data_IF_288376124261
#
_entry.id   IF_288376124261
#
_cell.length_a   1.000
_cell.length_b   1.000
_cell.length_c   1.000
_cell.angle_alpha   90.00
_cell.angle_beta   90.00
_cell.angle_gamma   90.00
#
_symmetry.space_group_name_H-M   'P 1'
#
loop_
_entity.id
_entity.type
_entity.pdbx_description
1 polymer ?
#
# COMPACT_ATOMS: atom_id res chain seq x y z
N UNK A 1 -7.09 -33.71 -30.88
CA UNK A 1 -8.54 -32.88 -30.65
C UNK A 1 -9.09 -32.56 -29.86
N UNK A 2 -8.53 -31.57 -29.28
CA UNK A 2 -9.04 -30.77 -27.79
C UNK A 2 -10.31 -30.09 -28.07
N UNK A 3 -11.48 -31.12 -27.16
CA UNK A 3 -12.31 -31.04 -27.09
C UNK A 3 -12.92 -29.49 -26.47
N UNK A 4 -13.18 -28.33 -26.76
CA UNK A 4 -13.57 -26.92 -26.16
C UNK A 4 -14.51 -27.29 -25.37
N UNK A 5 -13.97 -26.87 -23.65
CA UNK A 5 -15.03 -26.73 -22.39
C UNK A 5 -16.02 -25.65 -23.45
N UNK A 6 -17.27 -25.98 -22.57
CA UNK A 6 -18.44 -24.70 -22.75
C UNK A 6 -18.28 -23.59 -21.34
N UNK A 7 -18.06 -22.53 -22.27
CA UNK A 7 -18.54 -21.20 -21.69
C UNK A 7 -19.21 -20.92 -20.21
N UNK A 8 -18.18 -20.78 -19.16
CA UNK A 8 -18.89 -20.48 -17.69
C UNK A 8 -19.35 -18.82 -17.45
N UNK A 9 -20.44 -18.98 -18.33
CA UNK A 9 -21.14 -18.02 -18.11
C UNK A 9 -22.48 -17.66 -18.34
N UNK A 10 -22.85 -16.92 -17.64
CA UNK A 10 -24.67 -17.03 -18.07
C UNK A 10 -25.13 -17.33 -16.95
N UNK A 11 -25.43 -17.84 -15.58
CA UNK A 11 -26.16 -18.18 -14.90
C UNK A 11 -26.89 -16.77 -14.51
N UNK A 12 -28.32 -16.58 -14.72
CA UNK A 12 -28.63 -15.08 -14.23
C UNK A 12 -28.39 -15.23 -12.66
N UNK A 13 -27.96 -13.74 -11.96
CA UNK A 13 -27.91 -13.57 -10.38
C UNK A 13 -29.52 -14.23 -9.90
N UNK A 14 -30.86 -14.19 -10.45
CA UNK A 14 -32.13 -15.10 -9.99
C UNK A 14 -31.97 -16.71 -9.86
N UNK A 15 -30.99 -17.12 -11.08
CA UNK A 15 -30.82 -18.70 -11.12
C UNK A 15 -29.97 -19.08 -9.93
N UNK A 16 -28.67 -18.12 -10.02
CA UNK A 16 -28.15 -18.45 -8.57
C UNK A 16 -28.49 -18.15 -7.65
N UNK A 17 -29.26 -17.15 -6.65
CA UNK A 17 -30.14 -16.95 -5.66
C UNK A 17 -31.07 -18.34 -5.55
N UNK A 18 -32.14 -19.34 -6.39
CA UNK A 18 -32.92 -19.91 -6.58
C UNK A 18 -31.96 -21.31 -6.57
N UNK A 19 -30.77 -21.25 -6.79
CA UNK A 19 -30.34 -22.67 -6.70
C UNK A 19 -29.61 -23.05 -5.44
N UNK A 20 -29.09 -21.65 -4.42
CA UNK A 20 -28.70 -21.26 -2.85
C UNK A 20 -29.91 -21.32 -2.47
N UNK A 21 -31.29 -20.90 -2.90
CA UNK A 21 -32.72 -21.32 -2.14
C UNK A 21 -32.73 -22.68 -2.07
N UNK A 22 -33.14 -23.68 -3.17
CA UNK A 22 -33.33 -25.09 -2.78
C UNK A 22 -31.92 -26.05 -2.65
N UNK A 23 -30.97 -25.58 -2.28
CA UNK A 23 -29.82 -26.35 -1.66
C UNK A 23 -29.57 -25.95 -0.43
N UNK A 24 -30.28 -25.01 0.64
CA UNK A 24 -31.27 -24.66 1.79
C UNK A 24 -32.15 -25.56 2.02
N UNK A 25 -32.91 -25.79 1.00
CA UNK A 25 -33.91 -26.46 1.13
C UNK A 25 -33.96 -28.11 1.72
N UNK A 26 -32.94 -28.44 1.08
CA UNK A 26 -32.63 -29.67 0.50
C UNK A 26 -32.01 -30.05 1.74
N UNK A 27 -30.89 -29.27 2.24
CA UNK A 27 -30.17 -29.23 3.97
C UNK A 27 -30.95 -29.57 5.34
N UNK A 28 -32.55 -28.38 4.81
CA UNK A 28 -33.43 -28.52 5.79
C UNK A 28 -34.76 -29.47 6.02
N UNK A 29 -35.05 -29.98 4.87
CA UNK A 29 -35.82 -31.74 4.36
C UNK A 29 -35.05 -32.54 5.45
N UNK A 30 -34.01 -32.92 5.73
CA UNK A 30 -32.78 -33.96 6.08
C UNK A 30 -33.35 -33.96 7.85
N UNK A 31 -34.03 -33.47 8.35
CA UNK A 31 -33.25 -32.80 9.77
C UNK A 31 -34.83 -33.33 10.86
N UNK A 32 -34.80 -34.91 10.72
CA UNK A 32 -36.20 -34.88 12.19
C UNK A 32 -35.96 -33.84 12.90
N UNK A 33 -37.07 -33.56 13.53
CA UNK A 33 -37.06 -33.35 14.85
C UNK A 33 -36.57 -33.51 16.00
N UNK A 34 -35.37 -32.25 16.07
CA UNK A 34 -34.34 -32.28 17.32
C UNK A 34 -33.58 -31.24 17.13
N UNK A 35 -33.66 -29.73 16.70
CA UNK A 35 -32.66 -28.94 16.46
C UNK A 35 -32.75 -27.68 17.26
N UNK A 36 -32.61 -27.69 18.51
CA UNK A 36 -31.96 -27.01 19.27
C UNK A 36 -30.45 -26.93 19.14
N UNK A 37 -30.19 -27.64 19.10
CA UNK A 37 -28.86 -28.15 18.97
C UNK A 37 -27.81 -27.75 18.03
N UNK A 38 -28.77 -28.32 17.40
CA UNK A 38 -27.82 -27.94 15.61
C UNK A 38 -27.75 -27.06 14.91
N UNK A 39 -28.60 -25.75 15.21
CA UNK A 39 -28.50 -24.27 14.85
C UNK A 39 -26.56 -23.84 15.89
N UNK A 40 -27.24 -23.96 17.23
CA UNK A 40 -25.80 -23.60 17.70
C UNK A 40 -24.90 -23.89 17.50
N UNK A 41 -24.42 -26.05 16.88
CA UNK A 41 -23.50 -26.30 16.93
C UNK A 41 -22.89 -25.87 15.10
N UNK A 42 -23.66 -25.03 14.23
CA UNK A 42 -23.57 -24.78 12.62
C UNK A 42 -23.24 -23.69 13.30
N UNK A 43 -23.87 -22.57 13.98
CA UNK A 43 -22.75 -21.07 13.68
C UNK A 43 -21.49 -20.91 14.65
N UNK A 44 -21.14 -22.12 15.71
CA UNK A 44 -20.32 -22.19 16.25
C UNK A 44 -19.34 -23.01 15.30
N UNK A 45 -19.35 -23.86 14.24
CA UNK A 45 -18.36 -24.37 13.31
C UNK A 45 -17.64 -23.21 12.58
N UNK A 46 -19.20 -22.13 12.04
CA UNK A 46 -18.63 -21.07 11.32
C UNK A 46 -18.23 -19.93 12.15
N UNK A 47 -18.00 -19.80 12.85
CA UNK A 47 -17.43 -18.90 13.72
C UNK A 47 -16.07 -19.25 13.60
N UNK A 48 -15.60 -21.02 14.48
CA UNK A 48 -14.88 -21.36 14.22
C UNK A 48 -13.59 -21.41 12.87
N UNK A 49 -14.50 -21.67 12.12
CA UNK A 49 -13.99 -21.45 10.81
C UNK A 49 -13.58 -20.28 10.49
N UNK A 50 -14.19 -19.49 10.23
CA UNK A 50 -13.86 -17.69 10.20
C UNK A 50 -12.68 -17.14 11.46
N UNK A 51 -12.93 -17.70 12.61
CA UNK A 51 -11.58 -17.51 13.41
C UNK A 51 -9.89 -18.26 13.31
N UNK A 52 -10.43 -19.55 12.20
CA UNK A 52 -8.98 -20.37 11.70
C UNK A 52 -8.59 -19.72 10.31
N UNK A 53 -9.44 -18.99 9.91
CA UNK A 53 -9.05 -18.75 8.68
C UNK A 53 -8.12 -17.27 8.26
N UNK A 54 -8.91 -16.63 10.00
CA UNK A 54 -8.47 -15.48 10.61
C UNK A 54 -6.72 -15.57 11.03
N UNK A 55 -7.05 -16.64 11.76
CA UNK A 55 -5.48 -16.76 12.56
C UNK A 55 -4.32 -17.24 12.06
N UNK A 56 -4.43 -18.35 10.73
CA UNK A 56 -3.77 -18.58 9.90
C UNK A 56 -3.53 -17.78 8.60
N UNK A 57 -3.97 -16.60 8.12
CA UNK A 57 -3.67 -16.28 7.23
C UNK A 57 -2.79 -15.48 6.74
N UNK A 58 -2.15 -15.78 5.30
CA UNK A 58 -0.69 -15.35 4.96
C UNK A 58 0.19 -14.01 5.68
N UNK A 59 -0.57 -13.10 5.70
CA UNK A 59 -0.52 -11.94 6.63
C UNK A 59 -0.03 -12.23 7.86
N UNK A 60 -0.05 -13.43 8.59
CA UNK A 60 -0.20 -13.40 10.20
C UNK A 60 1.06 -14.65 10.36
N UNK A 61 1.99 -15.51 8.77
CA UNK A 61 2.83 -15.98 8.72
C UNK A 61 4.13 -15.35 9.31
N UNK A 62 4.59 -16.36 9.91
CA UNK A 62 6.42 -15.35 10.49
C UNK A 62 7.31 -15.40 9.45
N UNK A 63 7.71 -13.94 9.28
CA UNK A 63 8.38 -13.65 8.48
C UNK A 63 7.32 -13.23 7.36
N UNK A 64 6.19 -12.80 7.49
CA UNK A 64 5.66 -11.80 6.63
C UNK A 64 5.59 -10.58 6.66
N UNK A 65 6.46 -10.02 5.35
CA UNK A 65 6.95 -8.29 5.00
C UNK A 65 5.50 -8.10 4.43
N UNK A 66 5.50 -6.93 5.51
CA UNK A 66 3.84 -6.02 5.10
C UNK A 66 4.14 -5.20 3.93
N UNK A 67 3.27 -4.63 2.90
CA UNK A 67 3.34 -3.78 1.49
C UNK A 67 4.18 -3.11 1.67
N UNK A 68 4.85 -2.76 0.66
CA UNK A 68 6.23 -1.69 0.56
C UNK A 68 5.35 -0.24 0.69
N UNK A 69 5.79 0.47 1.05
CA UNK A 69 5.32 2.37 1.28
C UNK A 69 5.57 2.55 -0.43
N UNK A 70 3.80 2.95 -0.58
CA UNK A 70 3.78 3.74 -2.23
C UNK A 70 4.08 5.34 -2.16
N UNK A 71 4.51 5.21 -3.35
CA UNK A 71 4.70 6.89 -3.68
C UNK A 71 3.46 7.73 -3.50
N UNK A 72 3.39 8.62 -2.61
CA UNK A 72 2.64 9.82 -2.05
C UNK A 72 2.45 10.77 -3.11
N UNK A 73 1.74 11.51 -3.32
CA UNK A 73 1.01 12.33 -4.61
C UNK A 73 2.04 13.65 -3.96
N UNK A 74 2.80 14.60 -5.05
CA UNK A 74 3.28 15.62 -4.59
C UNK A 74 2.97 16.75 -4.21
N UNK A 75 1.73 16.85 -4.32
CA UNK A 75 0.85 18.10 -3.41
C UNK A 75 1.18 18.16 -2.15
N UNK A 76 1.08 17.04 -1.42
CA UNK A 76 1.24 16.48 -0.35
C UNK A 76 1.93 17.11 0.49
N UNK A 77 3.42 17.30 0.07
CA UNK A 77 4.74 17.80 0.27
C UNK A 77 4.79 19.15 0.44
N UNK A 78 4.28 19.76 -0.62
CA UNK A 78 4.25 20.82 -1.52
C UNK A 78 3.42 21.71 0.01
N UNK A 79 1.83 21.33 0.32
CA UNK A 79 1.38 21.65 0.87
C UNK A 79 1.77 21.49 2.44
N UNK A 80 2.66 20.50 2.70
CA UNK A 80 3.33 20.54 4.12
C UNK A 80 3.91 21.44 4.73
N UNK A 81 5.25 21.73 3.44
CA UNK A 81 6.00 22.91 3.56
C UNK A 81 5.22 23.99 3.34
N UNK A 82 4.53 24.69 2.52
CA UNK A 82 3.75 25.92 2.80
C UNK A 82 2.90 26.04 4.27
N UNK A 83 2.34 25.28 4.77
CA UNK A 83 1.27 25.29 6.01
C UNK A 83 2.38 25.86 6.90
N UNK A 84 4.03 24.67 7.15
CA UNK A 84 5.15 24.91 8.27
C UNK A 84 5.76 26.19 7.77
N UNK A 85 5.98 27.19 6.64
CA UNK A 85 6.77 27.88 6.68
C UNK A 85 7.59 28.44 7.67
N UNK A 86 7.57 29.54 8.26
CA UNK A 86 8.78 30.08 9.36
C UNK A 86 8.40 29.51 10.63
N UNK A 87 7.40 28.48 10.93
CA UNK A 87 7.09 28.08 12.34
C UNK A 87 6.77 28.65 13.40
N UNK A 88 6.69 30.04 13.14
CA UNK A 88 6.44 31.34 13.72
C UNK A 88 4.58 30.73 14.83
N UNK A 89 4.25 29.98 13.83
CA UNK A 89 2.86 29.74 14.72
C UNK A 89 2.49 29.17 15.77
N UNK A 90 1.63 29.43 16.82
CA UNK A 90 1.85 28.54 17.89
C UNK A 90 1.60 27.24 17.98
N UNK A 91 0.34 26.75 16.72
CA UNK A 91 0.21 25.50 16.06
C UNK A 91 1.61 24.57 16.17
N UNK A 92 2.44 24.74 15.19
CA UNK A 92 4.04 24.13 14.74
C UNK A 92 4.65 24.14 15.83
N UNK A 93 4.43 24.25 17.36
CA UNK A 93 5.13 23.97 18.59
C UNK A 93 6.23 22.68 19.21
N UNK A 94 5.12 21.61 18.92
CA UNK A 94 5.93 20.41 18.93
C UNK A 94 6.76 20.10 17.83
N UNK A 95 6.27 20.52 16.36
CA UNK A 95 7.43 20.08 15.33
C UNK A 95 8.69 20.81 15.54
N UNK A 96 9.20 22.03 16.03
CA UNK A 96 10.03 22.46 16.45
C UNK A 96 11.69 22.08 16.58
N UNK A 97 10.97 21.03 17.47
CA UNK A 97 12.19 20.16 18.58
C UNK A 97 12.54 19.01 17.15
N UNK A 98 11.66 18.58 16.16
CA UNK A 98 12.10 17.91 14.90
C UNK A 98 13.11 18.48 13.88
N UNK A 99 12.58 19.36 13.68
CA UNK A 99 13.67 20.37 12.97
C UNK A 99 14.64 20.75 13.25
N UNK A 100 15.19 21.12 14.21
CA UNK A 100 16.52 21.31 14.98
C UNK A 100 17.02 19.94 15.16
N UNK A 101 16.25 18.66 15.18
CA UNK A 101 17.19 17.18 15.60
C UNK A 101 17.58 16.78 13.65
N UNK A 102 16.71 17.55 12.61
CA UNK A 102 16.79 17.09 11.13
C UNK A 102 18.06 17.58 10.62
N UNK A 103 18.40 18.66 11.87
CA UNK A 103 19.61 19.71 11.28
C UNK A 103 20.50 18.77 11.20
N UNK A 104 20.92 18.10 11.59
CA UNK A 104 22.01 16.57 11.90
C UNK A 104 22.57 15.88 10.59
N UNK A 105 21.21 15.70 9.78
CA UNK A 105 21.31 15.39 8.40
C UNK A 105 21.48 16.22 7.39
N UNK A 106 21.57 17.28 7.50
CA UNK A 106 21.63 18.48 6.76
C UNK A 106 22.56 17.96 5.53
N UNK A 107 23.76 17.31 5.85
CA UNK A 107 24.83 17.73 5.19
C UNK A 107 24.56 16.85 3.79
N UNK A 108 23.88 15.19 4.99
CA UNK A 108 23.57 14.68 3.55
C UNK A 108 22.42 14.73 2.46
N UNK A 109 21.38 15.62 3.44
CA UNK A 109 20.51 15.79 2.51
C UNK A 109 21.18 16.53 0.83
N UNK A 110 21.69 18.01 1.74
CA UNK A 110 22.83 18.51 0.62
C UNK A 110 23.68 17.57 -0.21
N UNK A 111 24.71 17.03 -0.17
CA UNK A 111 24.80 15.96 -1.01
C UNK A 111 24.53 15.36 -2.09
N UNK A 112 23.00 14.87 -1.78
CA UNK A 112 22.46 13.81 -2.40
C UNK A 112 21.84 14.54 -3.41
N UNK A 113 21.55 15.94 -3.19
CA UNK A 113 21.06 17.03 -3.90
C UNK A 113 21.67 17.53 -5.07
N UNK A 114 22.70 17.98 -4.57
CA UNK A 114 23.93 18.14 -5.28
C UNK A 114 24.67 16.83 -6.17
N UNK A 115 24.34 16.04 -6.09
CA UNK A 115 24.75 14.45 -6.90
C UNK A 115 23.73 14.19 -7.51
N UNK A 116 22.27 14.86 -7.60
CA UNK A 116 21.70 14.83 -8.67
C UNK A 116 21.31 16.67 -9.09
N UNK A 117 22.27 17.05 -9.42
CA UNK A 117 22.04 18.46 -9.99
C UNK A 117 21.73 17.78 -11.79
N UNK A 118 20.77 18.81 -12.65
CA UNK A 118 20.11 18.73 -13.83
C UNK A 118 21.66 18.68 -14.49
N UNK A 119 21.77 18.00 -15.80
CA UNK A 119 22.96 18.03 -16.44
C UNK A 119 22.59 19.17 -17.75
N UNK A 120 23.58 19.80 -18.84
CA UNK A 120 23.17 20.89 -19.42
C UNK A 120 22.16 20.86 -20.74
N UNK A 121 21.99 19.32 -20.47
CA UNK A 121 21.11 18.75 -21.77
C UNK A 121 19.92 18.54 -21.51
N UNK A 122 19.60 18.57 -19.92
CA UNK A 122 18.52 18.53 -19.55
C UNK A 122 17.34 19.87 -19.04
N UNK A 123 16.28 19.63 -19.79
CA UNK A 123 15.46 21.05 -19.42
C UNK A 123 14.92 20.89 -17.74
N UNK A 124 14.13 19.47 -17.52
CA UNK A 124 14.16 19.32 -16.21
C UNK A 124 14.16 17.88 -15.57
N UNK A 125 14.50 17.74 -14.77
CA UNK A 125 14.80 16.44 -14.10
C UNK A 125 13.74 15.85 -12.72
N UNK A 126 12.97 15.11 -12.98
CA UNK A 126 12.44 14.71 -12.00
C UNK A 126 12.91 13.30 -10.89
N UNK A 127 12.80 13.95 -9.82
CA UNK A 127 13.72 13.18 -8.72
C UNK A 127 12.65 12.46 -7.54
N UNK A 128 12.92 11.00 -7.43
CA UNK A 128 12.43 10.73 -6.34
C UNK A 128 13.02 10.99 -5.04
N UNK A 129 11.74 11.56 -4.08
CA UNK A 129 11.72 12.39 -2.68
C UNK A 129 11.29 11.47 -1.60
N UNK A 130 12.80 11.39 -0.79
CA UNK A 130 12.39 10.75 1.16
C UNK A 130 11.99 12.08 1.55
N UNK A 131 11.26 11.99 2.25
CA UNK A 131 10.84 13.23 3.06
C UNK A 131 10.32 13.04 4.71
N UNK A 132 10.40 13.85 5.93
CA UNK A 132 9.75 13.48 6.60
C UNK A 132 7.93 14.41 6.59
N UNK A 133 7.63 13.41 7.72
CA UNK A 133 6.00 13.43 7.54
C UNK A 133 5.98 15.25 7.86
N UNK A 134 6.28 15.86 8.60
CA UNK A 134 6.63 17.09 9.25
C UNK A 134 6.81 18.37 7.99
N UNK A 135 7.92 17.54 7.31
CA UNK A 135 8.23 18.15 6.47
C UNK A 135 9.67 18.95 6.63
N UNK A 136 10.36 18.66 7.70
CA UNK A 136 11.09 18.99 8.62
C UNK A 136 12.85 18.67 7.56
N UNK A 137 12.67 18.27 6.68
CA UNK A 137 13.97 17.58 6.20
C UNK A 137 13.61 16.80 4.58
N UNK A 138 14.27 17.00 3.74
CA UNK A 138 13.91 16.09 2.07
C UNK A 138 15.24 15.44 1.56
N UNK A 139 15.46 14.26 1.65
CA UNK A 139 16.04 13.53 0.37
C UNK A 139 15.85 13.16 -0.29
N UNK A 140 16.91 13.31 -1.52
CA UNK A 140 16.52 12.90 -2.69
C UNK A 140 16.60 11.51 -2.51
N UNK A 141 16.29 10.28 -3.17
CA UNK A 141 16.20 8.46 -2.86
C UNK A 141 16.83 7.94 -4.41
N UNK A 142 17.82 9.07 -4.92
CA UNK A 142 18.36 8.21 -6.23
C UNK A 142 19.39 8.50 -6.13
N UNK A 143 20.39 7.68 -7.06
CA UNK A 143 21.90 7.31 -7.45
C UNK A 143 21.68 7.67 -8.69
N UNK A 144 22.28 8.59 -9.49
CA UNK A 144 22.37 9.53 -10.79
C UNK A 144 23.38 8.15 -11.47
N UNK A 145 22.90 6.75 -11.94
CA UNK A 145 23.68 5.80 -12.61
C UNK A 145 23.80 5.95 -14.23
N UNK A 146 24.95 6.67 -14.54
CA UNK A 146 25.21 6.73 -16.30
C UNK A 146 26.21 5.93 -16.84
N UNK A 147 25.94 5.57 -18.37
CA UNK A 147 26.40 4.74 -19.21
C UNK A 147 27.74 5.16 -19.47
N UNK A 148 28.95 5.22 -19.42
CA UNK A 148 30.28 5.97 -19.50
C UNK A 148 30.36 6.57 -20.56
N UNK A 149 30.02 5.54 -21.95
CA UNK A 149 30.22 6.30 -23.17
C UNK A 149 30.00 7.16 -23.85
N UNK A 150 28.27 7.28 -23.31
CA UNK A 150 27.26 8.34 -23.40
C UNK A 150 27.39 9.40 -23.16
N UNK A 151 28.07 9.24 -21.59
CA UNK A 151 28.57 10.46 -20.66
C UNK A 151 29.68 11.16 -21.18
N UNK A 152 30.66 10.44 -21.89
CA UNK A 152 31.64 11.03 -22.01
C UNK A 152 31.46 11.55 -23.75
N UNK A 153 30.79 11.18 -24.41
CA UNK A 153 30.23 11.83 -25.94
C UNK A 153 29.30 13.11 -25.54
N UNK A 154 28.53 13.22 -24.53
CA UNK A 154 27.95 13.91 -24.54
C UNK A 154 29.12 15.69 -23.80
N UNK A 155 30.05 14.92 -22.52
CA UNK A 155 30.79 16.41 -22.53
C UNK A 155 32.22 16.67 -23.53
N UNK A 156 32.40 15.77 -24.23
CA UNK A 156 33.34 16.06 -24.99
C UNK A 156 32.94 16.63 -26.24
#
# INVERSE_FOLDING_TARGET
MCRRQPAVDDISPAEYINNKKNSKETMEQGLGKGASGFSATWYDARKWQQLQSKRYAEKRKFGFVDAQKEDMPPEHIRKIIRDHGDMSSRKYRHDKRVYLGALKYMPHAVLKLMENMPMPWEQIRDVKVLYHITGAITFVNEIPWVIESVYIAQWG
#
